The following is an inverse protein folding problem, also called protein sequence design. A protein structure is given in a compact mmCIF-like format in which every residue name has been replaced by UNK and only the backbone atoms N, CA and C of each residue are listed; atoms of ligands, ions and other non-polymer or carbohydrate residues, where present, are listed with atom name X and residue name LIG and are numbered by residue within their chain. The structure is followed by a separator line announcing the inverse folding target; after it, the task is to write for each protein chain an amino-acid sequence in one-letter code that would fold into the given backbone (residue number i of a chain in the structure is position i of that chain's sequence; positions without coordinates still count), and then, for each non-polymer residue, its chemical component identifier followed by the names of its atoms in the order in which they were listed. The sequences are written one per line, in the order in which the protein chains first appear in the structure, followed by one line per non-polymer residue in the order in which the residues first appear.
data_IF_153260223278
#
_entry.id   IF_153260223278
#
_cell.length_a   1.000
_cell.length_b   1.000
_cell.length_c   1.000
_cell.angle_alpha   90.00
_cell.angle_beta   90.00
_cell.angle_gamma   90.00
#
_symmetry.space_group_name_H-M   'P 1'
#
loop_
_entity.id
_entity.type
_entity.pdbx_description
1 polymer ?
#
# COMPACT_ATOMS: atom_id res chain seq x y z
N UNK A 1 -2.32 17.93 11.00
CA UNK A 1 -1.46 16.85 11.65
C UNK A 1 0.25 17.43 11.51
N UNK A 2 1.16 16.47 12.67
CA UNK A 2 2.57 17.24 12.52
C UNK A 2 3.33 16.86 11.31
N UNK A 3 4.44 17.08 11.42
CA UNK A 3 5.31 16.84 9.77
C UNK A 3 6.21 15.13 10.17
N UNK A 4 6.57 15.12 11.42
CA UNK A 4 6.38 13.94 12.58
C UNK A 4 5.80 12.82 11.92
N UNK A 5 4.55 13.34 12.19
CA UNK A 5 3.57 12.39 11.77
C UNK A 5 3.24 11.67 10.73
N UNK A 6 3.59 12.61 9.81
CA UNK A 6 3.12 12.30 8.24
C UNK A 6 4.63 11.41 7.72
N UNK A 7 5.75 11.40 8.03
CA UNK A 7 6.56 11.00 8.11
C UNK A 7 6.63 9.21 8.54
N UNK A 8 6.24 9.37 9.94
CA UNK A 8 6.21 8.38 10.07
C UNK A 8 5.18 6.74 9.39
N UNK A 9 3.72 7.54 9.16
CA UNK A 9 3.23 6.79 8.19
C UNK A 9 3.72 6.48 6.90
N UNK A 10 4.09 7.40 6.45
CA UNK A 10 4.88 6.87 4.74
C UNK A 10 5.73 6.18 5.14
N UNK A 11 6.49 5.85 6.36
CA UNK A 11 7.55 4.33 6.68
C UNK A 11 7.07 3.60 6.52
N UNK A 12 6.16 3.67 7.76
CA UNK A 12 5.43 2.56 8.09
C UNK A 12 4.57 1.92 6.61
N UNK A 13 4.41 2.74 5.94
CA UNK A 13 3.73 2.15 5.07
C UNK A 13 4.38 1.68 3.92
N UNK A 14 5.46 2.36 3.81
CA UNK A 14 6.48 1.64 2.74
C UNK A 14 7.20 0.28 3.51
N UNK A 15 7.50 0.30 4.69
CA UNK A 15 7.82 -1.21 5.33
C UNK A 15 6.71 -2.36 4.85
N UNK A 16 5.24 -1.97 4.48
CA UNK A 16 4.18 -2.50 4.50
C UNK A 16 4.37 -3.34 2.77
N UNK A 17 4.22 -2.06 2.29
CA UNK A 17 4.77 -2.55 1.20
C UNK A 17 6.00 -3.91 1.00
N UNK A 18 6.53 -3.01 0.95
CA UNK A 18 8.59 -3.78 0.77
C UNK A 18 8.15 -5.55 1.29
N UNK A 19 7.11 -5.25 2.21
CA UNK A 19 6.81 -6.63 3.15
C UNK A 19 6.03 -7.46 1.85
N UNK A 20 5.05 -7.50 1.59
CA UNK A 20 4.25 -7.64 0.37
C UNK A 20 4.90 -7.63 -1.19
N UNK A 21 6.12 -6.88 -1.26
CA UNK A 21 6.94 -7.44 -2.39
C UNK A 21 7.88 -8.67 -2.05
N UNK A 22 8.48 -8.45 -0.45
CA UNK A 22 8.98 -9.78 -0.52
C UNK A 22 8.00 -10.82 -0.41
N UNK A 23 7.13 -11.17 -0.04
CA UNK A 23 6.10 -11.95 -0.15
C UNK A 23 6.32 -12.56 -1.75
N UNK A 24 5.42 -11.71 -2.59
CA UNK A 24 5.21 -11.17 -4.17
C UNK A 24 6.53 -12.51 -4.93
N UNK A 25 7.93 -11.88 -4.45
CA UNK A 25 9.33 -12.13 -4.47
C UNK A 25 9.35 -13.49 -4.58
N UNK A 26 9.49 -13.67 -3.10
CA UNK A 26 9.94 -14.84 -2.51
C UNK A 26 9.05 -16.50 -2.27
N UNK A 27 7.60 -15.79 -2.41
CA UNK A 27 6.74 -16.74 -1.50
C UNK A 27 5.26 -16.66 -2.46
N UNK A 28 5.40 -16.37 -3.83
CA UNK A 28 4.36 -16.19 -4.70
C UNK A 28 3.11 -17.58 -4.44
N UNK A 29 4.05 -18.81 -4.84
CA UNK A 29 3.05 -20.03 -4.67
C UNK A 29 2.96 -20.31 -3.61
N UNK A 30 3.38 -20.70 -2.57
CA UNK A 30 2.88 -20.82 -1.19
C UNK A 30 1.67 -19.98 -0.84
N UNK A 31 1.95 -18.51 -0.63
CA UNK A 31 1.02 -17.85 -0.49
C UNK A 31 -0.60 -17.73 -1.05
N UNK A 32 0.32 -17.89 -2.81
CA UNK A 32 -1.32 -18.07 -3.56
C UNK A 32 -2.09 -19.25 -3.10
N UNK A 33 -1.55 -20.53 -2.78
CA UNK A 33 -1.92 -21.94 -2.62
C UNK A 33 -2.94 -21.48 -1.01
N UNK A 34 -2.24 -20.73 -0.24
CA UNK A 34 -3.12 -20.67 1.12
C UNK A 34 -3.87 -19.70 0.87
N UNK A 35 -4.03 -18.51 -0.06
CA UNK A 35 -5.33 -17.79 -0.29
C UNK A 35 -6.14 -17.92 -1.20
N UNK A 36 -6.17 -18.74 -2.19
CA UNK A 36 -6.76 -19.26 -3.21
C UNK A 36 -6.59 -18.38 -4.43
N UNK A 37 -5.47 -17.94 -4.19
CA UNK A 37 -4.87 -17.12 -5.70
C UNK A 37 -4.38 -17.88 -6.63
N UNK A 38 -4.14 -17.05 -7.56
CA UNK A 38 -3.15 -17.58 -9.14
C UNK A 38 -1.92 -16.72 -8.43
N UNK A 39 -0.86 -17.60 -8.40
CA UNK A 39 1.14 -16.86 -7.74
C UNK A 39 1.27 -16.25 -8.44
N UNK A 40 0.72 -15.49 -10.12
CA UNK A 40 0.81 -14.66 -10.60
C UNK A 40 0.30 -13.30 -10.11
N UNK A 41 -0.93 -13.56 -9.61
CA UNK A 41 -1.71 -12.06 -8.95
C UNK A 41 -0.48 -11.97 -7.70
N UNK A 42 -0.60 -12.85 -6.76
CA UNK A 42 0.40 -12.58 -5.63
C UNK A 42 1.66 -11.71 -6.50
N UNK A 43 1.92 -12.12 -7.03
CA UNK A 43 3.93 -11.48 -7.53
C UNK A 43 3.72 -10.35 -8.17
N UNK A 44 2.67 -10.59 -8.55
CA UNK A 44 2.14 -8.55 -9.34
C UNK A 44 1.60 -7.87 -8.74
N UNK A 45 1.07 -8.20 -7.36
CA UNK A 45 0.76 -7.33 -6.51
C UNK A 45 2.37 -7.00 -5.45
N UNK A 46 2.83 -7.99 -5.14
CA UNK A 46 4.38 -7.57 -4.78
C UNK A 46 4.92 -6.88 -5.75
N UNK A 47 5.23 -6.69 -6.90
CA UNK A 47 5.92 -5.70 -7.73
C UNK A 47 5.68 -4.47 -7.53
N UNK A 48 4.12 -3.86 -7.63
CA UNK A 48 3.48 -3.03 -7.76
C UNK A 48 3.65 -2.39 -6.56
N UNK A 49 3.64 -3.38 -4.95
CA UNK A 49 4.16 -2.54 -3.87
C UNK A 49 5.90 -2.13 -3.74
N UNK A 50 6.39 -3.00 -4.34
CA UNK A 50 7.87 -2.63 -5.12
C UNK A 50 7.64 -0.67 -4.93
N UNK A 51 7.17 -0.46 -6.70
CA UNK A 51 6.79 0.52 -7.07
C UNK A 51 6.63 1.72 -5.98
N UNK A 52 5.36 1.19 -5.82
CA UNK A 52 4.80 2.22 -4.47
C UNK A 52 6.03 2.17 -3.31
N UNK A 53 6.55 1.12 -2.62
CA UNK A 53 7.50 1.44 -1.45
C UNK A 53 8.60 2.82 -1.81
N UNK A 54 9.35 2.78 -3.23
CA UNK A 54 10.63 3.12 -3.73
C UNK A 54 10.08 5.01 -4.01
N UNK A 55 8.69 5.23 -4.03
CA UNK A 55 8.20 6.34 -4.19
C UNK A 55 7.42 6.79 -2.69
N UNK A 56 7.53 5.94 -1.74
CA UNK A 56 7.41 6.45 0.03
C UNK A 56 8.58 6.63 0.30
N UNK A 57 9.87 6.30 0.10
CA UNK A 57 11.08 5.97 0.24
C UNK A 57 11.87 7.19 0.02
N UNK A 58 11.69 7.76 -1.06
CA UNK A 58 11.96 9.15 -1.53
C UNK A 58 11.10 10.27 -1.00
N UNK A 59 9.66 10.04 -0.79
CA UNK A 59 9.10 11.05 0.35
C UNK A 59 9.81 10.89 1.48
N UNK A 60 9.89 9.68 1.96
CA UNK A 60 10.25 9.91 3.72
C UNK A 60 12.02 10.48 3.86
N UNK A 61 13.08 10.44 2.37
CA UNK A 61 13.96 10.59 2.80
C UNK A 61 14.11 12.33 2.44
N UNK A 62 13.12 13.15 2.15
CA UNK A 62 12.94 14.71 1.97
C UNK A 62 12.88 14.96 3.41
N UNK A 63 13.19 16.67 3.91
CA UNK A 63 13.52 17.14 4.94
C UNK A 63 11.67 17.73 5.46
N UNK A 64 11.45 17.73 4.12
CA UNK A 64 9.68 17.83 4.02
C UNK A 64 9.23 16.97 3.01
N UNK A 65 8.39 16.17 3.11
CA UNK A 65 7.94 15.58 2.07
C UNK A 65 7.12 16.53 0.73
N UNK A 66 7.80 16.36 0.01
CA UNK A 66 6.74 17.15 -1.21
C UNK A 66 5.01 16.52 -1.45
N UNK A 67 4.44 17.66 -1.21
CA UNK A 67 2.70 17.57 -1.29
C UNK A 67 2.00 16.77 -2.66
N UNK A 68 2.52 17.32 -3.42
CA UNK A 68 2.48 16.27 -5.06
C UNK A 68 2.89 14.93 -5.03
N UNK A 69 3.98 14.47 -4.34
CA UNK A 69 4.50 13.08 -4.16
C UNK A 69 3.55 12.11 -3.26
N UNK A 70 2.83 12.75 -2.29
CA UNK A 70 2.57 12.69 -0.92
C UNK A 70 0.87 12.23 -1.32
N UNK A 71 0.36 13.38 -2.31
CA UNK A 71 -0.63 12.85 -3.11
C UNK A 71 -1.12 11.76 -4.12
N UNK A 72 0.48 11.73 -4.90
CA UNK A 72 0.06 10.42 -5.97
C UNK A 72 0.34 9.03 -4.65
N UNK A 73 1.29 8.82 -4.30
CA UNK A 73 1.39 7.74 -2.68
C UNK A 73 -0.61 7.73 -2.25
N UNK A 74 -1.15 8.39 -1.69
CA UNK A 74 -2.52 8.07 -1.48
C UNK A 74 -3.36 7.82 -2.69
N UNK A 75 -3.24 8.45 -3.56
CA UNK A 75 -3.78 8.05 -4.56
C UNK A 75 -3.52 6.40 -5.26
N UNK A 76 -2.19 6.50 -5.06
CA UNK A 76 -1.73 4.81 -5.66
C UNK A 76 -2.42 3.79 -4.37
N UNK A 77 -2.53 4.35 -3.52
CA UNK A 77 -3.07 3.47 -2.32
C UNK A 77 -4.59 3.16 -2.45
N UNK A 78 -5.29 4.02 -3.00
CA UNK A 78 -6.84 4.02 -3.27
C UNK A 78 -6.82 3.20 -4.36
N UNK A 79 -5.71 3.58 -5.39
CA UNK A 79 -6.46 2.26 -6.76
C UNK A 79 -5.72 0.87 -6.21
N UNK A 80 -4.85 1.04 -5.36
CA UNK A 80 -4.62 -1.21 -4.45
C UNK A 80 -6.05 -0.90 -3.92
N UNK A 81 -6.63 -0.42 -3.06
CA UNK A 81 -7.80 -0.28 -2.55
C UNK A 81 -8.91 -1.28 -3.23
N UNK A 82 -9.01 -0.57 -4.44
CA UNK A 82 -9.97 -0.72 -5.38
C UNK A 82 -9.33 -2.07 -5.87
N UNK A 83 -8.80 -1.91 -6.46
CA UNK A 83 -7.49 -3.47 -7.22
C UNK A 83 -7.90 -4.70 -6.19
N UNK A 84 -8.00 -4.26 -4.81
CA UNK A 84 -7.97 -5.30 -4.00
C UNK A 84 -9.09 -5.82 -3.85
N UNK A 85 -10.83 -5.28 -3.91
CA UNK A 85 -11.85 -5.65 -4.41
C UNK A 85 -12.34 -6.25 -5.39
N UNK A 86 -11.68 -5.72 -6.44
CA UNK A 86 -11.67 -6.03 -7.65
C UNK A 86 -11.09 -7.99 -7.96
N UNK A 87 -9.97 -8.20 -7.13
CA UNK A 87 -9.28 -9.58 -6.64
C UNK A 87 -10.20 -10.20 -6.26
N UNK A 88 -10.73 -10.04 -4.80
CA UNK A 88 -12.48 -10.69 -4.19
C UNK A 88 -13.08 -10.83 -5.25
N UNK A 89 -13.94 -9.85 -5.83
CA UNK A 89 -14.86 -10.23 -7.01
C UNK A 89 -14.34 -11.19 -8.15
N UNK A 90 -13.75 -11.13 -8.62
CA UNK A 90 -13.25 -11.63 -9.84
C UNK A 90 -12.78 -13.47 -9.38
N UNK A 91 -11.99 -13.07 -8.20
CA UNK A 91 -11.84 -14.42 -7.87
C UNK A 91 -12.41 -15.60 -6.37
N UNK A 92 -13.77 -15.02 -5.93
CA UNK A 92 -14.30 -15.22 -4.87
C UNK A 92 -14.82 -16.50 -4.56
N UNK A 93 -14.83 -17.17 -6.34
CA UNK A 93 -15.17 -18.39 -6.40
C UNK A 93 -13.78 -19.95 -6.09
N UNK A 94 -12.66 -19.07 -6.38
CA UNK A 94 -11.48 -19.89 -5.71
C UNK A 94 -10.59 -19.58 -4.36
N UNK A 95 -11.30 -18.73 -4.32
CA UNK A 95 -10.32 -17.64 -2.51
C UNK A 95 -10.57 -18.48 -1.57
N UNK A 96 -9.62 -18.87 -0.46
CA UNK A 96 -10.18 -19.54 0.82
C UNK A 96 -11.38 -18.45 1.41
N UNK A 97 -11.32 -19.05 2.43
CA UNK A 97 -12.28 -17.87 3.24
C UNK A 97 -11.05 -17.25 3.86
N UNK A 98 -9.94 -17.98 4.47
CA UNK A 98 -8.98 -16.94 5.13
C UNK A 98 -8.33 -16.14 3.89
N UNK A 99 -7.98 -15.56 2.83
CA UNK A 99 -7.95 -15.57 1.51
C UNK A 99 -8.68 -14.09 1.37
N UNK A 100 -10.02 -14.34 1.23
CA UNK A 100 -10.99 -13.18 1.15
C UNK A 100 -11.00 -12.00 2.36
N UNK A 101 -10.92 -12.34 3.43
CA UNK A 101 -10.42 -11.74 4.69
C UNK A 101 -9.25 -11.22 4.77
N UNK A 102 -7.74 -11.96 4.61
CA UNK A 102 -6.80 -11.42 4.02
C UNK A 102 -6.85 -10.60 3.24
N UNK A 103 -7.05 -10.36 2.23
CA UNK A 103 -7.62 -9.71 0.95
C UNK A 103 -8.22 -8.15 1.38
N UNK A 104 -9.49 -8.31 1.77
CA UNK A 104 -10.33 -7.58 2.34
C UNK A 104 -9.61 -6.59 3.63
N UNK A 105 -9.11 -7.12 4.91
CA UNK A 105 -8.03 -6.44 5.99
C UNK A 105 -6.96 -5.80 5.49
N UNK A 106 -5.75 -6.68 4.55
CA UNK A 106 -4.93 -5.39 4.20
C UNK A 106 -5.64 -4.36 3.21
N UNK A 107 -6.41 -4.47 2.64
CA UNK A 107 -6.91 -3.59 1.93
C UNK A 107 -7.81 -1.95 2.67
N UNK A 108 -8.48 -2.82 3.69
CA UNK A 108 -9.03 -1.53 4.78
C UNK A 108 -7.63 -0.65 5.52
N UNK A 109 -6.58 -1.11 5.67
CA UNK A 109 -5.39 -0.74 6.44
C UNK A 109 -4.64 0.10 4.97
N UNK A 110 -4.57 -0.43 4.16
CA UNK A 110 -4.08 0.22 3.11
C UNK A 110 -4.98 1.89 2.66
N UNK A 111 -6.63 2.05 3.04
CA UNK A 111 -7.18 2.94 3.08
C UNK A 111 -7.06 3.71 4.08
N UNK A 112 -6.79 3.00 5.85
CA UNK A 112 -6.40 3.94 6.57
C UNK A 112 -5.00 4.83 5.95
N UNK A 113 -4.13 4.01 5.44
CA UNK A 113 -2.88 4.41 4.91
C UNK A 113 -2.94 6.22 4.01
N UNK A 114 -3.79 5.11 2.76
CA UNK A 114 -4.47 6.45 1.75
C UNK A 114 -5.38 7.68 2.42
N UNK A 115 -5.58 7.46 3.28
CA UNK A 115 -6.69 8.48 4.16
C UNK A 115 -6.13 9.18 5.39
N UNK A 116 -4.71 8.86 5.61
CA UNK A 116 -3.96 9.80 6.29
C UNK A 116 -2.47 10.68 5.67
N UNK A 117 -2.00 9.98 4.78
CA UNK A 117 -1.39 10.49 4.16
C UNK A 117 -2.03 11.62 3.18
N UNK A 118 -3.41 11.84 2.43
CA UNK A 118 -3.82 12.37 2.01
C UNK A 118 -4.20 14.22 2.60
N UNK A 119 -4.28 13.53 3.78
CA UNK A 119 -4.93 14.81 4.47
C UNK A 119 -3.97 15.18 5.28
N UNK A 120 -2.69 14.91 5.07
CA UNK A 120 -1.30 15.14 5.28
C UNK A 120 -0.96 16.13 3.88
N UNK A 121 -0.88 15.26 2.95
CA UNK A 121 -0.30 16.24 1.65
C UNK A 121 -1.56 17.55 1.48
N UNK A 122 -2.72 17.47 2.03
CA UNK A 122 -3.26 19.25 2.20
C UNK A 122 -3.06 19.79 3.10
N UNK A 123 -2.43 19.97 4.55
CA UNK A 123 -2.03 20.39 5.19
C UNK A 123 -0.94 21.37 4.68
N UNK A 124 -1.41 22.81 4.70
CA UNK A 124 -0.54 24.29 4.27
C UNK A 124 0.57 24.24 5.18
N UNK A 125 1.57 24.25 3.95
CA UNK A 125 3.01 24.17 4.53
C UNK A 125 3.24 25.81 5.20
N UNK A 126 3.29 25.14 6.41
CA UNK A 126 3.91 26.21 7.26
C UNK A 126 5.06 26.33 7.29
N UNK A 127 5.50 27.40 6.62
CA UNK A 127 6.75 28.31 6.30
C UNK A 127 6.62 29.07 7.43
N UNK A 128 8.00 28.76 8.52
CA UNK A 128 8.56 29.32 9.77
C UNK A 128 9.64 30.08 8.79
N UNK A 129 9.25 31.07 8.34
CA UNK A 129 10.85 32.23 8.28
C UNK A 129 12.03 32.11 9.25
#
# INVERSE_FOLDING_TARGET
MSKLNLKTIIVADAITCTGVFAIGLLAAAPVGTLLGLPANIVSAGGWICLAAALLMIVAAAQKVPNGALVKLIALGNLGWVAASFAVVASFAATMTGLGIAVVIAQALAVLGFAILEGKGAAAPRTVTV
#
